data_IF_939239747131
#
_entry.id   IF_939239747131
#
_cell.length_a   1.000
_cell.length_b   1.000
_cell.length_c   1.000
_cell.angle_alpha   90.00
_cell.angle_beta   90.00
_cell.angle_gamma   90.00
#
_symmetry.space_group_name_H-M   'P 1'
#
loop_
_entity.id
_entity.type
_entity.pdbx_description
1 polymer ?
#
# COMPACT_ATOMS: atom_id res chain seq x y z
N UNK A 1 -17.53 6.43 0.57
CA UNK A 1 -16.52 6.68 1.55
C UNK A 1 -15.31 6.90 1.51
N UNK A 2 -14.73 8.47 2.00
CA UNK A 2 -13.84 9.19 2.04
C UNK A 2 -12.67 8.04 2.37
N UNK A 3 -11.27 7.97 1.67
CA UNK A 3 -10.40 7.77 1.79
C UNK A 3 -9.51 8.15 1.37
N UNK A 4 -8.28 8.38 2.23
CA UNK A 4 -6.65 9.04 1.61
C UNK A 4 -5.76 8.26 0.92
N UNK A 5 -5.46 9.04 -0.19
CA UNK A 5 -4.15 8.46 -0.98
C UNK A 5 -2.89 9.28 -0.75
N UNK A 6 -1.59 8.61 0.27
CA UNK A 6 -0.69 9.82 0.43
C UNK A 6 0.72 9.10 -0.40
N UNK A 7 1.18 9.78 -1.26
CA UNK A 7 2.12 9.80 -1.75
C UNK A 7 3.50 10.11 -0.89
N UNK A 8 4.29 9.15 -0.63
CA UNK A 8 5.54 9.53 -0.13
C UNK A 8 6.82 10.19 -0.83
N UNK A 9 7.45 9.62 -2.38
CA UNK A 9 7.70 9.49 -2.95
C UNK A 9 9.44 8.65 -2.96
N UNK A 10 10.21 8.68 -3.46
CA UNK A 10 11.65 8.37 -3.39
C UNK A 10 11.97 7.71 -2.22
N UNK A 11 11.87 6.67 -1.90
CA UNK A 11 12.48 5.98 -0.51
C UNK A 11 12.85 4.95 -0.30
N UNK A 12 13.65 4.38 0.16
CA UNK A 12 14.47 2.73 0.41
C UNK A 12 13.09 2.43 1.61
N UNK A 13 13.04 0.93 1.30
CA UNK A 13 11.60 0.05 1.60
C UNK A 13 11.97 0.07 3.42
N UNK A 14 13.13 0.47 4.47
CA UNK A 14 12.92 0.60 5.22
C UNK A 14 12.36 1.51 5.78
N UNK A 15 12.52 2.62 5.31
CA UNK A 15 12.06 4.08 5.49
C UNK A 15 10.54 3.84 5.54
N UNK A 16 9.90 3.43 4.26
CA UNK A 16 8.65 3.64 3.69
C UNK A 16 7.99 2.81 4.84
N UNK A 17 8.51 1.67 4.96
CA UNK A 17 8.29 0.89 6.19
C UNK A 17 7.78 1.11 7.21
N UNK A 18 8.76 1.98 8.19
CA UNK A 18 8.84 3.16 8.81
C UNK A 18 7.76 4.40 9.41
N UNK A 19 7.72 4.77 7.72
CA UNK A 19 6.60 5.67 7.67
C UNK A 19 5.47 5.26 7.55
N UNK A 20 4.92 4.50 7.07
CA UNK A 20 4.13 3.16 7.48
C UNK A 20 3.22 3.15 8.95
N UNK A 21 4.35 3.08 9.55
CA UNK A 21 4.05 2.41 11.01
C UNK A 21 3.90 3.33 11.55
N UNK A 22 4.42 4.70 11.60
CA UNK A 22 4.29 5.96 12.28
C UNK A 22 3.19 6.29 11.64
N UNK A 23 2.56 6.15 10.53
CA UNK A 23 1.10 7.12 10.07
C UNK A 23 0.32 5.89 11.03
N UNK A 24 0.53 4.58 10.82
CA UNK A 24 -0.33 3.53 11.55
C UNK A 24 -0.74 4.18 13.04
N UNK A 25 0.42 4.06 13.51
CA UNK A 25 0.24 5.15 15.27
C UNK A 25 -0.84 5.53 15.47
N UNK A 26 -0.71 7.16 14.89
CA UNK A 26 -1.27 7.87 15.14
C UNK A 26 -2.30 8.36 14.78
N UNK A 27 -3.23 7.30 14.11
CA UNK A 27 -4.66 7.46 13.59
C UNK A 27 -5.26 6.91 14.63
N UNK A 28 -6.43 7.54 14.72
CA UNK A 28 -7.98 7.26 15.74
C UNK A 28 -8.78 6.24 14.84
N UNK A 29 -9.52 5.46 16.03
CA UNK A 29 -10.52 4.50 16.13
C UNK A 29 -11.45 4.92 14.39
N UNK A 30 -11.89 6.51 13.93
CA UNK A 30 -12.66 6.66 13.44
C UNK A 30 -11.81 7.86 12.14
N UNK A 31 -10.71 7.13 11.99
CA UNK A 31 -10.05 7.94 11.14
C UNK A 31 -10.08 7.38 9.78
N UNK A 32 -10.36 7.76 8.22
CA UNK A 32 -10.69 7.34 6.88
C UNK A 32 -9.07 6.32 6.69
N UNK A 33 -9.56 5.16 5.80
CA UNK A 33 -8.67 4.58 5.27
C UNK A 33 -7.31 5.31 4.80
N UNK A 34 -6.42 4.82 4.65
CA UNK A 34 -4.93 5.72 3.87
C UNK A 34 -4.21 4.68 3.13
N UNK A 35 -4.27 4.75 1.98
CA UNK A 35 -2.90 3.94 1.42
C UNK A 35 -1.83 4.74 1.05
N UNK A 36 -0.68 4.43 1.12
CA UNK A 36 0.56 5.07 1.21
C UNK A 36 1.02 4.12 -0.20
N UNK A 37 1.53 5.60 -1.00
CA UNK A 37 1.98 4.76 -1.78
C UNK A 37 3.75 5.44 -2.05
N UNK A 38 5.00 4.60 -2.57
CA UNK A 38 6.09 5.19 -2.74
C UNK A 38 7.11 5.21 -3.59
N UNK A 39 7.81 5.22 -4.05
CA UNK A 39 8.82 4.73 -5.20
C UNK A 39 9.64 4.09 -4.66
N UNK A 40 10.72 3.28 -4.92
CA UNK A 40 12.14 2.44 -4.69
C UNK A 40 12.82 2.12 -5.68
N UNK A 41 14.15 1.64 -5.76
CA UNK A 41 14.55 1.76 -7.21
C UNK A 41 14.55 0.80 -7.93
N UNK A 42 13.49 -0.32 -7.60
CA UNK A 42 12.83 -1.61 -8.71
C UNK A 42 11.63 -1.70 -8.34
N UNK A 43 11.02 -0.78 -7.41
CA UNK A 43 9.33 -1.33 -7.12
C UNK A 43 8.71 0.17 -6.48
N UNK A 44 7.31 -0.42 -6.55
CA UNK A 44 6.17 0.60 -5.96
C UNK A 44 5.95 0.29 -5.16
N UNK A 45 6.57 0.23 -3.72
CA UNK A 45 6.08 -0.17 -2.29
C UNK A 45 4.55 0.52 -1.92
N UNK A 46 3.82 -0.04 -1.90
CA UNK A 46 2.89 0.66 -1.01
C UNK A 46 2.15 -0.19 0.16
N UNK A 47 0.94 0.56 1.15
CA UNK A 47 0.87 0.14 2.67
C UNK A 47 -0.88 0.36 2.35
N UNK A 48 -1.85 -0.48 2.95
CA UNK A 48 -3.48 -0.20 3.10
C UNK A 48 -3.31 -0.18 4.83
N UNK A 49 -3.46 1.37 5.40
CA UNK A 49 -3.59 1.16 6.41
C UNK A 49 -4.73 1.61 6.82
N UNK A 50 -5.77 0.95 7.45
CA UNK A 50 -7.28 0.21 7.47
C UNK A 50 -7.53 0.60 9.08
N UNK A 51 -8.25 1.47 9.62
CA UNK A 51 -9.06 1.57 10.85
C UNK A 51 -9.82 0.04 11.12
N UNK A 52 -9.73 -0.48 12.12
CA UNK A 52 -10.19 -2.01 12.60
C UNK A 52 -11.72 -1.73 11.96
N UNK A 53 -12.68 -0.60 12.11
CA UNK A 53 -14.01 -1.21 11.86
C UNK A 53 -13.90 -1.23 10.39
N UNK A 54 -13.28 -1.20 9.35
CA UNK A 54 -13.23 -1.13 7.99
C UNK A 54 -12.62 -2.37 7.54
N UNK A 55 -11.52 -3.36 8.41
CA UNK A 55 -10.91 -4.45 8.05
C UNK A 55 -11.78 -5.71 8.60
N UNK A 56 -11.67 -6.94 7.98
CA UNK A 56 -12.24 -8.31 8.48
C UNK A 56 -11.80 -8.30 9.56
N UNK A 57 -13.19 -8.92 10.72
CA UNK A 57 -12.76 -9.53 11.81
C UNK A 57 -11.65 -10.32 12.49
N UNK A 58 -11.35 -11.18 11.10
CA UNK A 58 -10.51 -12.43 11.22
C UNK A 58 -9.06 -11.52 10.57
N UNK A 59 -8.14 -11.66 11.42
CA UNK A 59 -6.71 -11.32 10.57
C UNK A 59 -6.29 -11.98 9.74
N UNK A 60 -6.26 -13.48 9.72
CA UNK A 60 -6.03 -14.32 8.73
C UNK A 60 -6.90 -14.13 7.55
N UNK A 61 -7.17 -12.85 7.55
CA UNK A 61 -8.57 -12.36 5.91
C UNK A 61 -7.84 -11.49 5.67
N UNK A 62 -7.11 -10.79 6.65
CA UNK A 62 -6.56 -9.27 5.95
C UNK A 62 -5.47 -9.41 5.08
N UNK A 63 -4.54 -10.25 4.59
CA UNK A 63 -4.31 -10.44 3.51
C UNK A 63 -4.94 -10.34 1.85
N UNK A 64 -5.94 -11.18 1.84
CA UNK A 64 -6.60 -11.55 1.24
C UNK A 64 -6.99 -10.01 0.38
N UNK A 65 -8.13 -9.65 1.55
CA UNK A 65 -8.86 -8.75 1.55
C UNK A 65 -7.60 -7.31 1.02
N UNK A 66 -6.77 -7.12 1.27
CA UNK A 66 -5.68 -5.95 1.02
C UNK A 66 -5.33 -6.01 -0.23
N UNK A 67 -4.44 -7.14 -0.47
CA UNK A 67 -4.05 -7.18 -1.72
C UNK A 67 -5.08 -8.02 -3.01
N UNK A 68 -6.29 -8.32 -3.00
CA UNK A 68 -7.47 -8.57 -3.98
C UNK A 68 -7.22 -7.67 -5.36
N UNK A 69 -7.03 -6.34 -4.69
CA UNK A 69 -6.68 -5.42 -6.05
C UNK A 69 -6.03 -5.18 -6.62
N UNK A 70 -4.23 -5.65 -5.78
CA UNK A 70 -3.41 -4.96 -6.58
C UNK A 70 -3.20 -6.52 -7.45
N UNK A 71 -3.43 -7.56 -7.02
CA UNK A 71 -3.31 -8.83 -8.10
C UNK A 71 -4.23 -8.61 -8.91
N UNK A 72 -5.32 -8.27 -9.20
CA UNK A 72 -6.51 -7.61 -9.95
C UNK A 72 -5.96 -6.50 -10.71
N UNK A 73 -4.76 -5.94 -10.21
CA UNK A 73 -4.28 -4.51 -11.14
C UNK A 73 -2.90 -5.21 -11.84
N UNK A 74 -2.17 -6.37 -11.58
CA UNK A 74 -1.25 -7.23 -12.37
C UNK A 74 -2.17 -7.32 -13.33
N UNK A 75 -3.15 -8.44 -13.16
CA UNK A 75 -3.79 -9.07 -14.41
C UNK A 75 -4.27 -8.18 -14.87
N UNK A 76 -4.80 -6.77 -15.01
CA UNK A 76 -5.14 -5.62 -16.12
C UNK A 76 -4.31 -5.37 -16.71
N UNK A 77 -2.97 -5.38 -16.68
CA UNK A 77 -1.83 -5.46 -17.04
C UNK A 77 -1.14 -6.66 -17.98
N UNK A 78 -2.02 -7.82 -17.84
CA UNK A 78 -1.80 -8.94 -18.48
C UNK A 78 -0.46 -9.67 -17.94
N UNK A 79 -0.44 -9.32 -15.92
CA UNK A 79 0.30 -10.33 -15.59
C UNK A 79 -0.29 -11.15 -14.73
N UNK A 80 -0.59 -12.53 -14.70
CA UNK A 80 -0.93 -13.51 -14.34
C UNK A 80 -0.93 -13.76 -13.30
N UNK A 81 -0.70 -12.93 -12.43
CA UNK A 81 -0.62 -13.09 -10.76
C UNK A 81 -1.40 -13.57 -9.95
N UNK A 82 -1.26 -14.24 -8.86
CA UNK A 82 -2.17 -14.56 -8.12
C UNK A 82 -1.77 -14.77 -6.50
N UNK A 83 -2.63 -14.85 -5.52
CA UNK A 83 -2.15 -14.34 -3.98
C UNK A 83 -2.11 -16.17 -3.65
N UNK A 84 -1.36 -16.66 -2.61
CA UNK A 84 -0.90 -17.21 -1.89
C UNK A 84 -0.03 -17.35 -0.51
N UNK A 85 -0.52 -16.57 0.20
CA UNK A 85 0.78 -15.69 1.51
C UNK A 85 1.45 -14.50 0.51
N UNK A 86 1.82 -14.68 -0.49
CA UNK A 86 2.71 -13.73 -1.34
C UNK A 86 1.75 -13.51 -2.51
N UNK A 87 2.25 -12.60 -3.56
CA UNK A 87 2.05 -12.50 -4.68
C UNK A 87 2.76 -13.28 -5.56
N UNK A 88 2.13 -14.19 -6.27
CA UNK A 88 2.98 -15.09 -7.20
C UNK A 88 2.66 -14.93 -8.45
N UNK A 89 3.85 -15.11 -9.36
CA UNK A 89 3.59 -15.44 -10.69
C UNK A 89 4.23 -16.06 -11.12
N UNK A 90 3.88 -17.56 -11.80
CA UNK A 90 4.83 -18.61 -12.69
C UNK A 90 5.25 -19.29 -11.56
N UNK A 91 4.96 -19.29 -9.96
CA UNK A 91 5.12 -20.16 -8.80
C UNK A 91 6.32 -19.56 -8.19
N UNK A 92 6.55 -18.04 -8.87
CA UNK A 92 7.35 -17.49 -8.04
C UNK A 92 7.17 -16.23 -7.24
N UNK A 93 7.24 -15.74 -6.13
CA UNK A 93 7.06 -14.78 -5.26
C UNK A 93 7.73 -13.38 -5.83
N UNK A 94 6.42 -12.52 -6.34
CA UNK A 94 7.07 -11.27 -7.21
C UNK A 94 6.87 -10.07 -6.20
N UNK A 95 6.88 -10.07 -4.84
CA UNK A 95 6.28 -9.27 -4.16
C UNK A 95 6.18 -9.80 -2.73
N UNK A 96 7.48 -9.46 -1.68
CA UNK A 96 6.83 -9.71 -0.54
C UNK A 96 5.74 -9.15 0.12
N UNK A 97 4.61 -9.79 1.33
CA UNK A 97 3.48 -9.02 1.58
C UNK A 97 3.65 -8.97 3.09
N UNK A 98 3.59 -8.37 3.65
CA UNK A 98 3.53 -8.36 5.45
C UNK A 98 2.04 -7.87 5.77
N UNK A 99 1.59 -8.04 6.94
CA UNK A 99 0.24 -7.91 7.75
C UNK A 99 0.44 -7.78 9.08
N UNK A 100 -0.07 -6.54 9.66
CA UNK A 100 0.48 -5.68 10.97
C UNK A 100 -1.13 -5.56 11.58
N UNK A 101 -0.82 -5.70 12.80
CA UNK A 101 -1.89 -4.68 14.12
C UNK A 101 -0.82 -3.32 14.53
N UNK A 102 -1.48 -2.17 13.97
CA UNK A 102 -0.39 -1.45 14.87
C UNK A 102 -1.65 0.01 15.37
N UNK A 103 -1.31 -0.12 16.04
CA UNK A 103 -2.50 0.96 17.02
C UNK A 103 -3.89 0.49 17.11
N UNK A 104 -4.81 1.01 16.69
CA UNK A 104 -5.97 0.70 16.30
C UNK A 104 -6.32 0.27 14.03
N UNK A 105 -4.72 0.16 14.24
CA UNK A 105 -5.54 -0.16 12.65
C UNK A 105 -4.36 -1.16 11.84
N UNK A 106 -5.40 -1.86 10.68
CA UNK A 106 -4.80 -3.32 10.12
C UNK A 106 -4.04 -2.50 9.02
N UNK A 107 -2.68 -3.32 8.53
CA UNK A 107 -1.57 -2.94 8.07
C UNK A 107 -1.49 -3.48 7.16
N UNK A 108 -1.51 -3.33 5.70
CA UNK A 108 -1.35 -4.15 4.54
C UNK A 108 -0.28 -3.88 3.75
N UNK A 109 0.53 -4.11 4.06
CA UNK A 109 1.45 -3.80 2.71
C UNK A 109 2.60 -5.09 1.84
N UNK A 110 2.66 -4.24 0.82
CA UNK A 110 3.12 -5.40 -0.36
C UNK A 110 3.91 -4.13 -1.59
N UNK A 111 4.21 -4.43 -2.46
CA UNK A 111 4.70 -3.96 -3.49
C UNK A 111 4.68 -4.02 -5.60
N UNK A 112 4.76 -3.19 -5.95
CA UNK A 112 4.54 -3.61 -7.39
C UNK A 112 5.72 -3.14 -8.40
N UNK A 113 6.09 -3.93 -9.04
CA UNK A 113 7.19 -4.70 -9.67
C UNK A 113 7.34 -2.74 -10.67
N UNK A 114 8.13 -2.59 -10.76
CA UNK A 114 8.60 -1.58 -11.52
C UNK A 114 8.39 -1.21 -13.57
N UNK A 115 9.00 -2.98 -13.64
CA UNK A 115 8.84 -3.88 -14.54
C UNK A 115 7.86 -5.19 -14.67
N UNK A 116 6.94 -5.02 -15.48
CA UNK A 116 6.50 -6.56 -15.31
C UNK A 116 7.08 -7.55 -15.94
N UNK A 117 7.33 -8.35 -15.30
CA UNK A 117 8.51 -9.51 -16.20
C UNK A 117 7.78 -9.87 -17.49
N UNK A 118 6.55 -9.68 -17.88
CA UNK A 118 6.20 -9.72 -19.58
C UNK A 118 6.62 -8.73 -20.53
N UNK A 119 6.80 -7.69 -20.16
CA UNK A 119 7.08 -6.41 -20.91
C UNK A 119 8.38 -5.67 -20.20
N UNK A 120 9.17 -5.43 -21.19
CA UNK A 120 10.43 -5.17 -21.70
C UNK A 120 10.66 -3.67 -21.25
N UNK A 121 9.41 -2.63 -20.98
CA UNK A 121 9.56 -1.24 -20.71
C UNK A 121 8.89 -1.10 -19.30
N UNK A 122 9.61 0.08 -18.25
CA UNK A 122 9.07 0.07 -17.34
C UNK A 122 7.52 0.68 -17.44
N UNK A 123 6.96 0.46 -16.20
CA UNK A 123 5.29 0.18 -16.16
C UNK A 123 5.20 2.04 -15.62
N UNK A 124 4.48 2.79 -16.42
CA UNK A 124 4.30 4.23 -15.76
C UNK A 124 3.57 4.30 -14.67
N UNK A 125 4.09 5.18 -13.56
CA UNK A 125 3.98 4.83 -12.39
C UNK A 125 2.52 5.66 -12.16
N UNK A 126 2.03 6.80 -12.90
CA UNK A 126 0.77 7.30 -13.36
C UNK A 126 -0.12 5.99 -13.53
N UNK A 127 -0.08 5.16 -14.60
CA UNK A 127 -0.80 4.41 -15.44
C UNK A 127 -1.19 3.51 -14.56
N UNK A 128 -0.03 2.84 -13.57
CA UNK A 128 0.15 1.93 -12.05
C UNK A 128 -1.11 2.36 -11.26
N UNK A 129 -0.87 3.49 -10.81
CA UNK A 129 -1.19 3.87 -9.53
C UNK A 129 -2.92 4.53 -9.80
N UNK A 130 -3.63 4.81 -10.72
CA UNK A 130 -5.01 4.90 -11.30
C UNK A 130 -5.48 3.59 -11.43
N UNK A 131 -4.77 2.52 -11.59
CA UNK A 131 -5.63 1.45 -12.11
C UNK A 131 -5.89 1.07 -10.74
N UNK A 132 -4.71 0.95 -9.98
CA UNK A 132 -5.13 0.30 -8.56
C UNK A 132 -5.74 0.93 -7.54
N UNK A 133 -5.95 2.41 -7.55
CA UNK A 133 -6.84 3.25 -6.88
C UNK A 133 -8.56 2.77 -7.42
N UNK A 134 -8.76 2.78 -8.68
CA UNK A 134 -10.14 2.46 -9.34
C UNK A 134 -10.03 0.49 -8.80
N UNK A 135 -9.29 0.14 -9.11
CA UNK A 135 -10.01 -1.24 -8.33
C UNK A 135 -10.08 -1.71 -7.11
N UNK A 136 -8.61 -0.73 -6.13
CA UNK A 136 -9.38 -0.61 -4.42
C UNK A 136 -10.62 0.06 -4.27
N UNK A 137 -10.82 1.31 -5.25
CA UNK A 137 -12.30 1.73 -4.64
C UNK A 137 -13.73 0.91 -5.35
N UNK A 138 -13.07 0.29 -6.51
CA UNK A 138 -14.58 -0.27 -6.83
C UNK A 138 -14.85 -1.76 -5.58
N UNK A 139 -13.45 -2.52 -4.89
CA UNK A 139 -13.55 -3.27 -3.96
C UNK A 139 -13.91 -3.29 -2.71
N UNK A 140 -13.95 -1.89 -2.48
CA UNK A 140 -14.05 -1.28 -0.76
C UNK A 140 -15.27 -0.51 -0.57
N UNK A 141 -15.74 -0.15 -1.72
CA UNK A 141 -16.93 1.35 -2.17
C UNK A 141 -16.43 2.27 -1.69
N UNK A 142 -14.81 2.72 -1.84
CA UNK A 142 -14.14 4.36 -0.56
C UNK A 142 -13.82 4.84 -2.24
N UNK A 143 -13.75 6.16 -1.68
CA UNK A 143 -13.63 7.12 -2.75
C UNK A 143 -12.11 7.44 -2.35
N UNK A 144 -10.97 7.60 -2.85
CA UNK A 144 -9.52 7.90 -2.45
C UNK A 144 -9.32 9.39 -2.88
N UNK A 145 -9.13 10.01 -2.13
CA UNK A 145 -8.70 11.83 -2.28
C UNK A 145 -7.39 11.79 -2.10
N UNK A 146 -6.45 12.30 -3.37
CA UNK A 146 -4.58 12.54 -2.71
C UNK A 146 -4.83 13.66 -1.74
N UNK A 147 -3.79 13.47 -0.87
CA UNK A 147 -3.73 14.07 0.38
C UNK A 147 -2.63 13.83 0.47
N UNK A 148 -2.01 14.62 2.15
CA UNK A 148 -0.70 15.33 2.11
C UNK A 148 -0.61 14.90 3.61
N UNK A 149 0.16 14.55 4.45
CA UNK A 149 0.31 14.44 5.96
C UNK A 149 -0.19 15.40 6.74
N UNK A 150 -1.12 14.91 7.39
CA UNK A 150 -1.53 16.14 8.40
C UNK A 150 -0.85 16.72 9.34
N UNK A 151 -0.93 17.97 9.76
CA UNK A 151 0.30 18.25 10.64
C UNK A 151 0.56 17.50 11.94
N UNK A 152 0.00 16.56 12.70
CA UNK A 152 0.37 15.63 13.75
C UNK A 152 1.11 14.48 12.78
N UNK A 153 0.72 13.89 11.68
CA UNK A 153 1.31 13.26 10.71
C UNK A 153 2.78 13.68 10.73
N UNK A 154 2.84 14.72 10.12
CA UNK A 154 4.43 15.26 9.49
C UNK A 154 4.99 15.55 10.49
N UNK A 155 4.73 15.69 11.53
CA UNK A 155 5.33 16.42 12.72
C UNK A 155 6.24 14.96 13.57
N UNK A 156 5.16 14.04 13.50
CA UNK A 156 5.44 12.02 13.54
C UNK A 156 6.46 11.55 12.75
N UNK A 157 5.77 11.52 11.35
CA UNK A 157 7.26 11.43 10.48
C UNK A 157 8.54 12.14 10.59
N UNK A 158 8.56 13.16 10.77
CA UNK A 158 9.86 13.97 10.82
C UNK A 158 10.68 13.58 11.56
N UNK A 159 10.04 13.49 13.42
CA UNK A 159 10.93 12.78 14.22
C UNK A 159 11.76 11.66 14.18
N UNK A 160 11.42 10.86 13.31
CA UNK A 160 11.87 9.74 13.08
C UNK A 160 12.53 9.52 11.50
N UNK A 161 12.88 10.77 10.68
CA UNK A 161 13.83 10.71 9.67
C UNK A 161 15.42 11.36 10.52
N UNK A 162 16.64 10.58 9.70
CA UNK A 162 17.55 10.85 10.13
C UNK A 162 17.82 12.75 10.10
N UNK A 163 18.75 13.00 11.26
CA UNK A 163 18.65 14.63 11.08
C UNK A 163 19.76 14.64 9.59
N UNK A 164 19.68 15.72 8.89
CA UNK A 164 20.98 15.50 7.77
C UNK A 164 21.98 16.13 8.78
N UNK A 165 22.98 15.19 8.12
CA UNK A 165 24.24 15.36 8.72
C UNK A 165 25.33 16.89 8.57
#
# INVERSE_FOLDING_TARGET
MPARWIRLGSLGQREFDASCTTLAAVQSRSAAPILVWGEEAARYPFALIAPLKFAPGRKDRWLSWGLAAAVATYRQFEVPAYLDGEIYLHGRDIARSTVALIGECAVISSSFLMRFPQRCVATPSFELEQAFRLRLEAQHGWSFDSSWPSGAEAVSLAARLPSPA
#
